data_IF_116046893580
#
_entry.id   IF_116046893580
#
_cell.length_a   1.000
_cell.length_b   1.000
_cell.length_c   1.000
_cell.angle_alpha   90.00
_cell.angle_beta   90.00
_cell.angle_gamma   90.00
#
_symmetry.space_group_name_H-M   'P 1'
#
loop_
_entity.id
_entity.type
_entity.pdbx_description
1 polymer ?
#
# COMPACT_ATOMS: atom_id res chain seq x y z
N UNK A 1 13.02 -6.04 13.95
CA UNK A 1 12.46 -5.11 13.16
C UNK A 1 12.89 -5.03 11.47
N UNK A 2 12.29 -5.75 10.68
CA UNK A 2 13.01 -5.37 9.34
C UNK A 2 12.34 -3.62 9.06
N UNK A 3 13.92 -2.49 9.11
CA UNK A 3 13.59 -0.99 9.05
C UNK A 3 13.70 -1.46 7.27
N UNK A 4 12.48 -1.07 6.96
CA UNK A 4 12.06 -0.68 5.50
C UNK A 4 12.95 0.80 5.56
N UNK A 5 13.75 0.82 4.63
CA UNK A 5 15.06 1.90 4.39
C UNK A 5 13.95 3.22 4.06
N UNK A 6 14.64 4.59 4.27
CA UNK A 6 13.84 5.42 3.91
C UNK A 6 14.05 5.94 2.70
N UNK A 7 14.69 5.36 1.92
CA UNK A 7 14.85 5.68 0.45
C UNK A 7 14.13 4.38 -0.63
N UNK A 8 13.37 4.51 -1.79
CA UNK A 8 13.57 3.67 -3.02
C UNK A 8 14.00 4.38 -4.40
N UNK A 9 14.83 3.48 -4.71
CA UNK A 9 15.80 4.12 -6.18
C UNK A 9 16.66 4.85 -5.99
N UNK A 10 17.26 5.15 -4.90
CA UNK A 10 18.22 6.45 -4.09
C UNK A 10 17.23 7.93 -3.73
N UNK A 11 15.97 7.66 -4.09
CA UNK A 11 15.53 8.76 -3.39
C UNK A 11 14.97 8.52 -2.31
N UNK A 12 14.82 9.42 -1.75
CA UNK A 12 14.14 9.77 0.22
C UNK A 12 12.61 10.10 0.15
N UNK A 13 12.18 9.22 0.87
CA UNK A 13 10.61 9.03 1.16
C UNK A 13 10.46 10.18 1.82
N UNK A 14 9.84 11.77 1.37
CA UNK A 14 9.05 12.61 1.95
C UNK A 14 7.71 12.12 2.59
N UNK A 15 7.04 13.24 3.73
CA UNK A 15 5.69 12.72 4.08
C UNK A 15 4.80 12.67 3.27
N UNK A 16 4.80 13.47 1.58
CA UNK A 16 3.51 13.62 0.88
C UNK A 16 4.03 11.94 -0.17
N UNK A 17 4.66 11.42 0.29
CA UNK A 17 4.90 10.29 -0.88
C UNK A 17 4.98 9.39 0.28
N UNK A 18 4.48 7.89 -0.72
CA UNK A 18 4.04 6.68 -0.45
C UNK A 18 4.93 5.59 -0.99
N UNK A 19 5.49 4.23 -0.58
CA UNK A 19 6.30 3.40 -1.09
C UNK A 19 4.82 2.22 -1.76
N UNK A 20 4.96 2.16 -2.74
CA UNK A 20 3.63 1.09 -3.40
C UNK A 20 4.89 0.33 -4.04
N UNK A 21 4.17 -1.03 -4.17
CA UNK A 21 4.58 -1.85 -4.85
C UNK A 21 3.52 -2.36 -6.24
N UNK A 22 4.21 -2.46 -7.06
CA UNK A 22 3.61 -2.47 -8.59
C UNK A 22 3.25 -4.58 -8.51
N UNK A 23 2.25 -4.35 -8.85
CA UNK A 23 1.69 -5.98 -8.11
C UNK A 23 1.37 -6.33 -10.05
N UNK A 24 0.47 -6.18 -10.34
CA UNK A 24 -0.23 -5.93 -11.69
C UNK A 24 0.06 -4.78 -12.69
N UNK A 25 -0.12 -5.07 -14.00
CA UNK A 25 0.15 -3.78 -14.83
C UNK A 25 -1.00 -3.85 -16.24
N UNK A 26 -1.56 -3.12 -16.08
CA UNK A 26 -2.64 -2.38 -17.38
C UNK A 26 -2.89 -2.33 -18.29
N UNK A 27 -1.52 -0.87 -18.25
CA UNK A 27 -0.89 -0.33 -19.67
C UNK A 27 0.79 -0.18 -19.19
N UNK A 28 1.55 -1.45 -19.35
CA UNK A 28 2.95 -1.11 -19.25
C UNK A 28 4.01 0.38 -19.99
N UNK A 29 3.53 1.06 -21.16
CA UNK A 29 3.80 2.34 -21.72
C UNK A 29 3.28 3.58 -20.83
N UNK A 30 2.57 3.08 -19.84
CA UNK A 30 2.05 4.32 -18.75
C UNK A 30 3.07 4.61 -18.17
N UNK A 31 3.62 6.10 -17.95
CA UNK A 31 4.53 6.62 -17.01
C UNK A 31 4.38 6.65 -15.51
N UNK A 32 5.14 6.88 -14.64
CA UNK A 32 5.36 6.22 -13.51
C UNK A 32 4.81 7.85 -12.87
N UNK A 33 4.24 7.77 -11.63
CA UNK A 33 3.80 9.59 -11.46
C UNK A 33 5.78 10.42 -10.26
N UNK A 34 6.39 9.93 -10.47
CA UNK A 34 7.70 10.23 -9.84
C UNK A 34 8.96 9.46 -10.83
N UNK A 35 9.48 10.00 -12.18
CA UNK A 35 9.51 8.87 -12.19
C UNK A 35 11.32 8.89 -11.80
N UNK A 36 12.30 8.38 -11.88
CA UNK A 36 13.68 8.25 -11.23
C UNK A 36 14.81 7.36 -12.88
N UNK A 37 16.23 7.56 -12.52
CA UNK A 37 16.91 7.52 -13.61
C UNK A 37 16.61 5.67 -13.95
N UNK A 38 15.98 5.14 -12.43
CA UNK A 38 16.18 3.47 -13.33
C UNK A 38 14.65 3.09 -13.09
N UNK A 39 13.50 3.59 -13.55
CA UNK A 39 11.87 3.58 -13.31
C UNK A 39 11.53 5.02 -13.73
N UNK A 40 11.05 4.68 -15.23
CA UNK A 40 10.09 5.52 -16.07
C UNK A 40 8.82 5.49 -16.42
N UNK A 41 8.48 4.07 -16.78
CA UNK A 41 7.31 3.72 -16.96
C UNK A 41 6.88 2.33 -16.17
N UNK A 42 5.65 1.97 -15.88
CA UNK A 42 4.93 0.87 -14.98
C UNK A 42 5.33 -0.25 -15.55
N UNK A 43 5.64 -0.99 -16.59
CA UNK A 43 6.44 -1.81 -17.08
C UNK A 43 7.29 -1.94 -16.26
N UNK A 44 8.08 -0.93 -16.02
CA UNK A 44 9.67 -1.38 -15.28
C UNK A 44 9.39 -1.37 -13.64
N UNK A 45 8.19 -1.32 -13.51
CA UNK A 45 8.11 -1.33 -11.82
C UNK A 45 7.72 -2.34 -10.98
N UNK A 46 7.26 -3.59 -12.12
CA UNK A 46 6.45 -4.86 -12.17
C UNK A 46 7.47 -5.54 -10.61
N UNK A 47 6.73 -5.90 -9.67
CA UNK A 47 7.46 -6.81 -8.68
C UNK A 47 8.81 -5.37 -7.93
N UNK A 48 8.57 -4.26 -7.86
CA UNK A 48 9.30 -3.23 -7.35
C UNK A 48 8.72 -2.37 -6.57
N UNK A 49 9.20 -1.85 -6.13
CA UNK A 49 8.84 -0.50 -4.98
C UNK A 49 9.08 0.86 -5.91
N UNK A 50 7.90 1.78 -5.95
CA UNK A 50 7.76 3.39 -6.66
C UNK A 50 7.87 3.99 -5.86
N UNK A 51 7.89 5.23 -5.56
CA UNK A 51 7.51 6.80 -4.90
C UNK A 51 6.00 6.94 -5.62
N UNK A 52 5.03 6.36 -4.48
CA UNK A 52 3.85 7.33 -5.53
C UNK A 52 3.06 8.55 -4.61
N UNK A 53 2.63 9.80 -5.28
CA UNK A 53 2.33 10.75 -4.24
C UNK A 53 0.75 10.29 -3.72
N UNK A 54 1.10 10.94 -2.31
CA UNK A 54 -0.46 10.56 -1.38
C UNK A 54 -1.61 10.93 -1.94
N UNK A 55 -1.64 12.20 -2.60
CA UNK A 55 -2.89 13.01 -3.71
C UNK A 55 -3.42 12.05 -4.92
N UNK A 56 -2.35 11.51 -5.50
CA UNK A 56 -2.57 9.79 -6.36
C UNK A 56 -2.89 8.78 -6.00
N UNK A 57 -3.08 8.63 -4.74
CA UNK A 57 -3.81 7.41 -4.29
C UNK A 57 -5.26 7.74 -3.78
N UNK A 58 -6.24 7.31 -5.05
CA UNK A 58 -7.50 7.06 -4.31
C UNK A 58 -7.49 6.78 -3.15
N UNK A 59 -8.17 6.80 -2.07
CA UNK A 59 -7.99 6.04 -1.15
C UNK A 59 -8.72 4.64 -0.77
N UNK A 60 -7.45 3.73 -1.31
CA UNK A 60 -7.59 2.38 -1.17
C UNK A 60 -6.53 2.13 0.19
N UNK A 61 -6.21 3.61 0.96
CA UNK A 61 -6.05 2.62 2.06
C UNK A 61 -7.42 2.48 2.68
N UNK A 62 -7.91 1.00 2.30
CA UNK A 62 -9.19 0.67 3.12
C UNK A 62 -8.58 1.07 4.82
N UNK A 63 -10.10 1.65 5.29
CA UNK A 63 -10.45 2.07 6.74
C UNK A 63 -9.78 1.00 7.24
N UNK A 64 -8.33 0.75 7.75
CA UNK A 64 -8.06 -0.42 8.14
C UNK A 64 -7.24 0.77 9.29
N UNK A 65 -8.09 -0.13 10.79
CA UNK A 65 -7.52 0.62 12.01
C UNK A 65 -5.87 0.12 12.19
N UNK A 66 -5.39 1.28 11.67
CA UNK A 66 -3.71 1.73 11.81
C UNK A 66 -3.96 2.03 13.34
N UNK A 67 -3.20 1.07 14.70
CA UNK A 67 -2.76 1.66 15.77
C UNK A 67 -1.92 3.04 15.73
N UNK A 68 -2.02 3.83 16.68
CA UNK A 68 -1.15 5.04 16.62
C UNK A 68 0.19 4.91 17.50
N UNK A 69 -0.17 3.94 18.75
CA UNK A 69 0.91 3.49 19.21
C UNK A 69 1.08 2.23 19.35
N UNK A 70 2.46 2.30 20.23
CA UNK A 70 3.08 0.06 20.77
C UNK A 70 2.34 -1.00 21.04
N UNK A 71 1.53 -0.76 21.58
CA UNK A 71 0.76 -1.44 22.72
C UNK A 71 -0.48 -1.94 22.54
N UNK A 72 -1.11 -0.79 21.71
CA UNK A 72 -3.12 -1.20 21.66
C UNK A 72 -3.16 -2.22 20.31
N UNK A 73 -2.01 -3.45 19.61
CA UNK A 73 -2.73 -4.20 19.07
C UNK A 73 -3.50 -5.07 19.18
N UNK A 74 -3.56 -5.64 20.28
CA UNK A 74 -4.57 -6.37 21.14
C UNK A 74 -5.62 -5.67 20.70
N UNK A 75 -6.09 -4.63 21.23
CA UNK A 75 -7.55 -3.58 21.18
C UNK A 75 -8.34 -3.91 19.54
N UNK A 76 -7.09 -3.41 18.80
CA UNK A 76 -7.55 -3.32 17.32
C UNK A 76 -7.79 -4.45 16.89
N UNK A 77 -6.79 -5.79 17.33
CA UNK A 77 -7.11 -6.92 16.49
C UNK A 77 -8.60 -7.70 17.19
N UNK A 78 -9.02 -7.38 18.20
CA UNK A 78 -10.20 -7.69 18.97
C UNK A 78 -11.58 -7.39 18.72
N UNK A 79 -11.43 -5.70 18.43
CA UNK A 79 -12.54 -4.87 17.44
C UNK A 79 -12.26 -4.88 16.06
N UNK A 80 -11.08 -5.88 15.28
CA UNK A 80 -11.58 -5.99 14.22
C UNK A 80 -12.40 -7.09 14.07
N UNK A 81 -11.74 -8.31 14.94
CA UNK A 81 -12.62 -9.69 14.77
C UNK A 81 -14.30 -8.99 15.41
N UNK A 82 -14.45 -8.85 15.94
CA UNK A 82 -15.85 -8.05 16.60
C UNK A 82 -16.74 -7.77 15.49
N UNK A 83 -15.83 -6.33 14.36
CA UNK A 83 -16.51 -5.81 13.30
C UNK A 83 -16.90 -6.90 12.07
N UNK A 84 -16.02 -8.24 12.23
CA UNK A 84 -16.10 -9.28 11.04
C UNK A 84 -17.80 -10.20 11.84
N UNK A 85 -17.74 -10.50 12.90
CA UNK A 85 -18.58 -11.37 13.19
C UNK A 85 -20.01 -10.46 13.42
N UNK A 86 -19.83 -8.80 13.50
CA UNK A 86 -21.27 -8.44 13.78
C UNK A 86 -21.46 -7.84 12.32
N UNK A 87 -20.57 -7.83 11.09
CA UNK A 87 -20.78 -7.69 9.87
C UNK A 87 -21.25 -9.20 9.07
N UNK A 88 -21.29 -9.87 9.59
CA UNK A 88 -21.80 -11.31 9.48
C UNK A 88 -21.37 -11.82 7.81
N UNK A 89 -19.59 -10.85 7.70
CA UNK A 89 -19.32 -10.85 6.79
C UNK A 89 -18.69 -12.49 6.23
N UNK A 90 -19.17 -13.03 5.77
CA UNK A 90 -19.40 -15.15 5.38
C UNK A 90 -18.60 -15.07 3.67
N UNK A 91 -18.47 -14.16 3.36
CA UNK A 91 -18.67 -14.80 1.51
C UNK A 91 -17.64 -13.70 0.73
N UNK A 92 -17.48 -13.00 1.50
CA UNK A 92 -16.32 -11.78 0.63
C UNK A 92 -14.80 -11.78 -0.26
N UNK A 93 -14.43 -13.12 -0.14
CA UNK A 93 -13.23 -13.93 -0.34
C UNK A 93 -14.25 -14.58 -2.10
N UNK A 94 -15.17 -15.38 -2.21
CA UNK A 94 -15.92 -15.51 -3.22
C UNK A 94 -15.59 -14.41 -4.56
N UNK A 95 -15.49 -13.37 -4.59
CA UNK A 95 -15.48 -12.77 -5.15
C UNK A 95 -14.33 -12.27 -6.55
N UNK A 96 -13.33 -13.27 -6.02
CA UNK A 96 -12.17 -12.93 -6.75
C UNK A 96 -11.89 -14.20 -7.61
N UNK A 97 -12.91 -14.76 -7.58
CA UNK A 97 -12.28 -16.18 -8.68
C UNK A 97 -13.26 -16.06 -10.06
#
# INVERSE_FOLDING_TARGET
MYTLGSTIHHETITADMMRVVVVDIRNATARVPVPTEDVQTVGQALGNFILWPLRLSRAIVKKCSRQPGSFECGYYVMRHMQKIISANVVDSWKLVT
#
